data_IF_455219331230
#
_entry.id   IF_455219331230
#
_cell.length_a   1.000
_cell.length_b   1.000
_cell.length_c   1.000
_cell.angle_alpha   90.00
_cell.angle_beta   90.00
_cell.angle_gamma   90.00
#
_symmetry.space_group_name_H-M   'P 1'
#
loop_
_entity.id
_entity.type
_entity.pdbx_description
1 polymer ?
#
# COMPACT_ATOMS: atom_id res chain seq x y z
N UNK A 1 -10.22 36.49 -17.91
CA UNK A 1 -11.64 35.80 -16.89
C UNK A 1 -11.91 35.07 -18.39
N UNK A 2 -11.60 33.62 -18.34
CA UNK A 2 -12.49 32.57 -19.12
C UNK A 2 -12.51 31.16 -18.12
N UNK A 3 -13.43 30.99 -17.69
CA UNK A 3 -13.62 30.06 -17.33
C UNK A 3 -13.93 28.60 -17.68
N UNK A 4 -13.11 27.52 -17.74
CA UNK A 4 -13.74 26.31 -18.46
C UNK A 4 -13.22 25.17 -17.34
N UNK A 5 -14.67 24.87 -16.87
CA UNK A 5 -14.97 23.58 -15.90
C UNK A 5 -14.87 22.38 -16.93
N UNK A 6 -14.13 21.65 -16.56
CA UNK A 6 -14.37 20.28 -17.01
C UNK A 6 -14.03 19.30 -15.93
N UNK A 7 -15.82 18.81 -15.46
CA UNK A 7 -15.76 17.67 -14.44
C UNK A 7 -16.21 16.76 -15.18
N UNK A 8 -14.34 15.92 -15.17
CA UNK A 8 -14.36 14.55 -15.75
C UNK A 8 -14.59 13.39 -14.35
N UNK A 9 -15.99 12.92 -14.76
CA UNK A 9 -16.32 11.56 -14.05
C UNK A 9 -15.82 10.21 -14.84
N UNK A 10 -14.65 10.51 -14.17
CA UNK A 10 -14.51 8.82 -14.45
C UNK A 10 -14.69 7.45 -13.87
N UNK A 11 -15.75 6.85 -14.15
CA UNK A 11 -16.31 5.95 -13.55
C UNK A 11 -14.86 4.75 -12.73
N UNK A 12 -15.31 4.41 -11.35
CA UNK A 12 -14.59 3.35 -10.84
C UNK A 12 -14.61 1.88 -11.06
N UNK A 13 -14.09 2.21 -12.24
CA UNK A 13 -13.81 0.29 -12.59
C UNK A 13 -13.53 -0.15 -11.06
N UNK A 14 -13.99 -0.94 -10.29
CA UNK A 14 -14.01 -1.98 -9.45
C UNK A 14 -14.21 -3.24 -9.90
N UNK A 15 -12.40 -3.85 -9.54
CA UNK A 15 -12.59 -5.68 -10.05
C UNK A 15 -13.57 -6.15 -9.02
N UNK A 16 -14.82 -6.88 -9.96
CA UNK A 16 -15.42 -8.08 -9.00
C UNK A 16 -14.50 -8.50 -8.43
N UNK A 17 -14.42 -8.79 -7.10
CA UNK A 17 -13.67 -9.93 -6.57
C UNK A 17 -15.02 -10.91 -5.95
N UNK A 18 -14.59 -12.36 -6.60
CA UNK A 18 -15.57 -13.21 -6.95
C UNK A 18 -15.85 -13.58 -5.03
N UNK A 19 -16.73 -14.04 -4.56
CA UNK A 19 -16.75 -14.51 -3.08
C UNK A 19 -16.87 -15.99 -3.42
N UNK A 20 -16.01 -16.71 -3.07
CA UNK A 20 -16.39 -18.29 -2.87
C UNK A 20 -17.14 -18.31 -2.09
N UNK A 21 -18.79 -18.39 -2.65
CA UNK A 21 -19.41 -18.55 -2.01
C UNK A 21 -19.31 -20.68 -1.11
N UNK A 22 -18.74 -20.83 -0.15
CA UNK A 22 -18.38 -22.01 0.14
C UNK A 22 -19.88 -22.66 0.85
N UNK A 23 -20.53 -23.04 0.30
CA UNK A 23 -22.05 -23.48 0.68
C UNK A 23 -21.26 -24.64 0.46
N UNK A 24 -21.01 -25.59 1.48
CA UNK A 24 -21.13 -27.31 1.74
C UNK A 24 -21.60 -27.19 3.24
N UNK A 25 -23.35 -27.80 3.56
CA UNK A 25 -23.82 -28.61 3.90
C UNK A 25 -23.28 -29.73 5.02
N UNK A 26 -22.53 -29.57 5.87
CA UNK A 26 -21.78 -30.04 7.01
C UNK A 26 -22.88 -30.06 8.05
N UNK A 27 -24.14 -30.81 8.63
CA UNK A 27 -24.89 -31.54 9.32
C UNK A 27 -24.82 -32.75 9.28
N UNK A 28 -24.00 -33.82 9.36
CA UNK A 28 -24.12 -35.01 10.16
C UNK A 28 -23.50 -35.19 11.28
N UNK A 29 -23.89 -35.72 11.96
CA UNK A 29 -23.73 -36.90 13.40
C UNK A 29 -22.30 -37.21 13.58
N UNK A 30 -21.91 -36.36 14.31
CA UNK A 30 -20.64 -37.21 15.71
C UNK A 30 -20.83 -37.35 17.07
N UNK A 31 -21.78 -37.96 17.76
CA UNK A 31 -21.97 -37.74 19.22
C UNK A 31 -20.57 -38.92 19.76
N UNK A 32 -19.89 -37.83 20.12
CA UNK A 32 -18.76 -38.91 21.17
C UNK A 32 -17.21 -38.38 20.84
N UNK A 33 -16.55 -38.40 21.89
CA UNK A 33 -14.88 -38.65 22.20
C UNK A 33 -14.32 -37.59 21.22
N UNK A 34 -13.48 -36.58 22.22
CA UNK A 34 -12.31 -36.40 22.96
C UNK A 34 -12.11 -34.96 23.46
N UNK A 35 -11.52 -35.05 24.64
CA UNK A 35 -11.30 -33.96 25.27
C UNK A 35 -10.09 -33.46 24.23
N UNK A 36 -9.88 -32.31 24.48
CA UNK A 36 -8.60 -31.77 24.73
C UNK A 36 -7.36 -31.91 23.27
N UNK A 37 -7.94 -30.57 22.39
CA UNK A 37 -7.44 -30.87 21.43
C UNK A 37 -7.29 -29.24 21.76
N UNK A 38 -6.24 -28.95 22.20
CA UNK A 38 -6.03 -27.43 21.97
C UNK A 38 -4.90 -27.30 20.99
N UNK A 39 -5.90 -26.75 20.45
CA UNK A 39 -5.58 -26.01 19.13
C UNK A 39 -4.39 -24.94 19.25
N UNK A 40 -3.44 -25.54 18.59
CA UNK A 40 -2.37 -24.73 19.06
C UNK A 40 -2.75 -23.25 18.18
N UNK A 41 -3.10 -22.62 19.10
CA UNK A 41 -3.43 -20.98 19.20
C UNK A 41 -2.06 -20.22 18.22
N UNK A 42 -2.58 -20.08 16.79
CA UNK A 42 -2.03 -19.51 15.64
C UNK A 42 -1.46 -18.19 16.73
N UNK A 43 -0.49 -18.42 16.42
CA UNK A 43 0.65 -17.33 16.89
C UNK A 43 -0.22 -15.98 16.26
N UNK A 44 -0.75 -15.24 17.42
CA UNK A 44 -0.94 -13.81 16.36
C UNK A 44 0.02 -13.14 15.72
N UNK A 45 0.06 -12.42 14.63
CA UNK A 45 0.91 -11.74 14.39
C UNK A 45 1.15 -10.50 15.11
N UNK A 46 2.59 -10.16 15.68
CA UNK A 46 3.02 -8.99 16.57
C UNK A 46 2.44 -8.07 16.01
N UNK A 47 1.22 -7.63 16.83
CA UNK A 47 0.31 -6.32 16.24
C UNK A 47 2.15 -5.32 16.29
N UNK A 48 1.76 -4.32 15.34
CA UNK A 48 2.82 -3.24 15.28
C UNK A 48 2.14 -1.96 16.95
N UNK A 49 3.43 -1.75 17.15
CA UNK A 49 3.41 -0.77 18.67
C UNK A 49 2.50 0.47 18.03
N UNK A 50 2.32 0.82 18.62
CA UNK A 50 1.82 2.67 18.11
C UNK A 50 3.16 3.50 17.49
N UNK A 51 4.30 3.39 17.94
CA UNK A 51 5.14 4.13 16.93
C UNK A 51 5.78 3.18 16.02
N UNK A 52 5.57 1.97 15.52
CA UNK A 52 5.82 1.63 14.15
C UNK A 52 4.47 2.01 13.70
N UNK A 53 3.25 2.18 13.71
CA UNK A 53 2.15 2.23 13.29
C UNK A 53 2.59 4.17 12.92
N UNK A 54 2.79 4.70 13.29
CA UNK A 54 2.74 5.61 13.13
C UNK A 54 4.19 6.14 12.02
N UNK A 55 5.06 5.17 12.50
CA UNK A 55 6.38 5.30 11.30
C UNK A 55 5.48 4.45 9.49
N UNK A 56 4.51 3.86 10.10
CA UNK A 56 4.22 3.40 8.26
C UNK A 56 3.38 4.41 7.61
N UNK A 57 2.60 4.94 8.50
CA UNK A 57 1.99 6.33 7.95
C UNK A 57 2.77 7.44 7.59
N UNK A 58 4.15 7.83 8.01
CA UNK A 58 4.87 8.97 7.76
C UNK A 58 5.54 8.53 6.64
N UNK A 59 6.24 6.80 6.58
CA UNK A 59 6.72 6.02 5.33
C UNK A 59 6.07 6.30 3.65
N UNK A 60 4.92 6.32 4.41
CA UNK A 60 3.27 6.00 2.86
C UNK A 60 3.57 7.71 2.60
N UNK A 61 3.13 8.47 3.47
CA UNK A 61 3.18 9.94 3.22
C UNK A 61 4.48 10.15 2.65
N UNK A 62 5.60 10.13 2.88
CA UNK A 62 6.92 10.59 2.16
C UNK A 62 7.08 9.40 0.83
N UNK A 63 6.60 8.62 0.46
CA UNK A 63 6.70 7.90 -0.27
C UNK A 63 5.39 8.68 -1.62
N UNK A 64 4.80 9.07 -1.34
CA UNK A 64 3.91 9.82 -1.65
C UNK A 64 4.26 11.15 -2.04
N UNK A 65 4.57 12.21 -1.06
CA UNK A 65 5.54 13.29 -1.56
C UNK A 65 6.64 13.47 -2.72
N UNK A 66 7.27 12.11 -2.52
CA UNK A 66 8.96 11.89 -3.24
C UNK A 66 8.10 11.81 -4.75
N UNK A 67 6.74 10.97 -4.74
CA UNK A 67 6.45 10.57 -6.36
C UNK A 67 5.97 11.70 -6.59
N UNK A 68 5.36 13.05 -6.12
CA UNK A 68 4.93 14.35 -6.34
C UNK A 68 6.20 14.75 -7.25
N UNK A 69 6.83 15.05 -6.13
CA UNK A 69 8.17 15.87 -6.79
C UNK A 69 8.72 15.61 -7.85
N UNK A 70 9.06 14.21 -7.88
CA UNK A 70 9.51 13.30 -8.98
C UNK A 70 8.78 13.74 -10.39
N UNK A 71 7.18 13.49 -10.03
CA UNK A 71 6.26 13.85 -11.19
C UNK A 71 6.02 15.71 -11.77
N UNK A 72 6.50 16.10 -10.60
CA UNK A 72 7.01 17.84 -10.98
C UNK A 72 8.23 17.89 -12.04
N UNK A 73 9.02 17.37 -11.21
CA UNK A 73 10.41 17.92 -12.09
C UNK A 73 10.48 16.84 -13.29
N UNK A 74 10.32 15.60 -13.50
CA UNK A 74 9.69 15.45 -14.93
C UNK A 74 8.73 16.43 -15.89
N UNK A 75 7.61 17.24 -15.39
CA UNK A 75 6.85 17.87 -16.21
C UNK A 75 7.29 19.00 -16.75
N UNK A 76 7.95 19.31 -15.13
CA UNK A 76 9.47 20.80 -15.91
C UNK A 76 10.33 20.29 -16.36
N UNK A 77 10.95 19.33 -16.56
CA UNK A 77 11.19 18.81 -17.96
C UNK A 77 10.89 18.87 -19.49
N UNK A 78 9.88 17.40 -19.61
CA UNK A 78 9.07 18.12 -20.51
C UNK A 78 8.04 19.82 -21.33
N UNK A 79 8.27 20.04 -20.15
CA UNK A 79 7.65 21.65 -20.64
C UNK A 79 9.19 22.44 -21.24
N UNK A 80 10.32 22.48 -20.65
CA UNK A 80 11.05 22.99 -21.27
C UNK A 80 12.47 21.87 -22.28
N UNK A 81 11.56 21.44 -22.55
CA UNK A 81 12.33 20.59 -23.29
C UNK A 81 13.46 18.92 -23.23
N UNK A 82 13.30 18.62 -22.08
CA UNK A 82 14.23 17.42 -21.38
C UNK A 82 14.51 17.89 -20.57
N UNK A 83 15.12 16.92 -19.35
CA UNK A 83 15.78 17.24 -18.47
C UNK A 83 17.23 17.79 -18.26
N UNK A 84 17.47 19.04 -17.49
CA UNK A 84 18.98 19.15 -17.31
C UNK A 84 19.83 18.23 -16.20
N UNK A 85 20.56 18.07 -16.56
CA UNK A 85 21.80 17.64 -15.36
C UNK A 85 21.55 17.53 -14.04
N UNK A 86 20.90 18.45 -13.18
CA UNK A 86 20.98 18.41 -11.96
C UNK A 86 19.47 18.64 -11.39
N UNK A 87 18.23 18.69 -12.51
CA UNK A 87 16.91 17.35 -12.66
C UNK A 87 17.02 16.44 -12.57
N UNK A 88 17.83 15.68 -13.23
CA UNK A 88 18.38 14.37 -13.30
C UNK A 88 18.64 14.17 -12.02
N UNK A 89 19.96 14.71 -11.42
CA UNK A 89 20.53 14.12 -9.84
C UNK A 89 19.62 14.18 -8.97
N UNK A 90 18.37 15.28 -8.74
CA UNK A 90 17.62 15.25 -8.39
C UNK A 90 16.43 14.22 -8.22
N UNK A 91 16.03 14.12 -9.16
CA UNK A 91 15.21 12.82 -9.57
C UNK A 91 15.78 12.02 -9.09
N UNK A 92 16.97 11.57 -9.29
CA UNK A 92 18.01 10.02 -8.32
C UNK A 92 18.00 9.79 -7.26
N UNK A 93 18.00 11.36 -5.98
CA UNK A 93 18.07 11.43 -5.19
C UNK A 93 16.88 11.20 -4.18
N UNK A 94 15.98 11.86 -5.06
CA UNK A 94 14.04 11.39 -4.79
C UNK A 94 14.00 9.78 -4.96
N UNK A 95 14.62 9.28 -5.93
CA UNK A 95 13.86 7.92 -5.92
C UNK A 95 14.70 6.85 -4.81
N UNK A 96 16.26 7.27 -4.77
CA UNK A 96 16.60 6.55 -3.59
C UNK A 96 15.73 6.71 -2.80
N UNK A 97 15.56 8.36 -1.80
CA UNK A 97 14.99 8.20 -0.65
C UNK A 97 13.40 7.61 -0.25
N UNK A 98 12.74 7.85 -1.69
CA UNK A 98 11.54 7.02 -1.97
C UNK A 98 11.76 5.59 -1.50
N UNK A 99 12.80 4.89 -2.22
CA UNK A 99 13.08 3.52 -2.08
C UNK A 99 13.55 2.90 -0.77
N UNK A 100 13.90 3.49 0.38
CA UNK A 100 14.60 3.66 1.54
C UNK A 100 13.11 4.09 2.22
N UNK A 101 12.30 4.34 2.23
CA UNK A 101 10.82 5.17 2.55
C UNK A 101 9.90 3.71 2.49
N UNK A 102 9.83 2.98 1.17
CA UNK A 102 9.00 1.67 0.51
C UNK A 102 9.67 0.48 1.09
N UNK A 103 11.23 0.27 1.43
CA UNK A 103 11.54 -0.59 2.51
C UNK A 103 10.73 -0.37 3.67
N UNK A 104 10.92 0.81 4.36
CA UNK A 104 10.20 0.66 5.47
C UNK A 104 8.70 0.30 5.43
N UNK A 105 7.93 0.70 4.29
CA UNK A 105 6.71 0.38 4.38
C UNK A 105 6.31 -1.36 4.30
N UNK A 106 7.20 -1.82 3.54
CA UNK A 106 7.10 -3.46 3.16
C UNK A 106 7.87 -4.28 4.08
N UNK A 107 8.75 -3.69 5.10
CA UNK A 107 9.22 -3.98 6.60
C UNK A 107 8.15 -4.41 7.66
N UNK A 108 7.17 -2.76 7.81
CA UNK A 108 6.36 -2.81 8.73
C UNK A 108 5.08 -3.56 8.42
N UNK A 109 4.68 -3.70 6.77
CA UNK A 109 3.21 -3.96 6.32
C UNK A 109 3.77 -5.74 6.53
N UNK A 110 5.20 -6.06 6.13
CA UNK A 110 5.25 -7.88 6.71
C UNK A 110 5.11 -8.17 8.19
N UNK A 111 5.39 -7.02 9.00
CA UNK A 111 5.16 -7.12 10.16
C UNK A 111 3.79 -7.25 10.86
N UNK A 112 3.02 -6.64 10.27
CA UNK A 112 1.50 -6.58 10.52
C UNK A 112 1.03 -7.85 9.67
N UNK A 113 1.54 -8.23 8.86
CA UNK A 113 0.81 -9.65 7.76
C UNK A 113 0.99 -11.27 8.47
N UNK A 114 2.40 -11.28 9.44
CA UNK A 114 2.91 -12.49 10.12
C UNK A 114 2.63 -12.55 11.56
#
# INVERSE_FOLDING_TARGET
MRALVAVLALATAMPVISIPTFSDAQVLTGRGSARGASRPRRAQPPRLTAVEQQQLWDAQDLVADLNAQIGAIQDQGAAAGGLTDAQRAEITTHTTRRDEAQATVDRLVAKRGV
#
